data_IF_049007501199
#
_entry.id   IF_049007501199
#
_cell.length_a   1.000
_cell.length_b   1.000
_cell.length_c   1.000
_cell.angle_alpha   90.00
_cell.angle_beta   90.00
_cell.angle_gamma   90.00
#
_symmetry.space_group_name_H-M   'P 1'
#
loop_
_entity.id
_entity.type
_entity.pdbx_description
1 polymer ?
#
# COMPACT_ATOMS: atom_id res chain seq x y z
N UNK A 1 9.13 9.48 22.72
CA UNK A 1 10.78 9.62 22.46
C UNK A 1 11.39 9.54 21.04
N UNK A 2 11.94 10.23 20.61
CA UNK A 2 12.62 9.87 19.48
C UNK A 2 14.01 9.01 19.53
N UNK A 3 13.99 8.06 18.88
CA UNK A 3 15.64 7.44 18.90
C UNK A 3 16.65 8.62 18.32
N UNK A 4 17.63 8.38 18.81
CA UNK A 4 18.87 9.27 18.07
C UNK A 4 19.39 8.64 16.77
N UNK A 5 18.91 7.74 16.55
CA UNK A 5 19.89 7.12 15.39
C UNK A 5 18.39 5.94 14.82
N UNK A 6 18.35 5.76 13.44
CA UNK A 6 17.62 4.72 12.31
C UNK A 6 18.46 4.23 11.03
N UNK A 7 17.99 2.94 11.11
CA UNK A 7 18.82 1.92 10.36
C UNK A 7 18.43 2.59 8.86
N UNK A 8 16.93 3.23 8.74
CA UNK A 8 16.28 3.39 7.48
C UNK A 8 15.66 4.48 7.94
N UNK A 9 15.50 5.79 7.30
CA UNK A 9 14.37 6.47 7.23
C UNK A 9 13.77 7.24 6.20
N UNK A 10 12.39 6.89 5.71
CA UNK A 10 11.41 7.08 4.64
C UNK A 10 11.20 8.41 4.74
N UNK A 11 11.06 9.46 3.91
CA UNK A 11 10.67 10.63 3.80
C UNK A 11 9.24 10.70 3.02
N UNK A 12 8.36 11.14 3.26
CA UNK A 12 6.81 10.71 2.33
C UNK A 12 5.97 9.55 2.56
N UNK A 13 4.85 9.19 2.97
CA UNK A 13 3.97 8.24 3.11
C UNK A 13 3.16 8.53 2.10
N UNK A 14 3.44 8.11 0.97
CA UNK A 14 2.67 7.47 -0.19
C UNK A 14 2.53 6.50 -0.20
N UNK A 15 2.30 5.81 -0.92
CA UNK A 15 2.00 3.99 -1.24
C UNK A 15 3.36 3.53 -1.08
N UNK A 16 4.19 3.84 -1.84
CA UNK A 16 5.68 3.08 -2.36
C UNK A 16 6.36 3.71 -0.81
N UNK A 17 5.88 4.79 -0.17
CA UNK A 17 6.79 5.18 1.31
C UNK A 17 6.46 4.02 2.34
N UNK A 18 4.78 4.08 2.53
CA UNK A 18 4.10 3.23 3.66
C UNK A 18 4.56 1.44 2.72
N UNK A 19 4.89 1.13 2.18
CA UNK A 19 5.35 -0.05 1.48
C UNK A 19 6.76 -0.67 1.87
N UNK A 20 7.58 0.71 1.76
CA UNK A 20 9.07 1.08 1.72
C UNK A 20 9.32 0.66 3.43
N UNK A 21 8.25 1.78 4.20
CA UNK A 21 8.72 1.63 5.73
C UNK A 21 8.69 0.28 6.42
N UNK A 22 7.20 0.00 6.20
CA UNK A 22 6.49 -2.03 6.14
C UNK A 22 7.86 -2.84 6.11
N UNK A 23 8.28 -2.56 4.83
CA UNK A 23 9.44 -3.54 4.62
C UNK A 23 10.29 -3.52 5.33
N UNK A 24 10.99 -2.60 5.68
CA UNK A 24 12.00 -2.52 6.21
C UNK A 24 12.11 -2.85 8.12
N UNK A 25 10.85 -2.14 8.80
CA UNK A 25 10.55 -2.40 9.89
C UNK A 25 10.35 -4.39 9.64
N UNK A 26 9.52 -4.97 8.91
CA UNK A 26 9.18 -6.15 8.64
C UNK A 26 10.87 -6.97 9.11
N UNK A 27 12.10 -6.54 8.24
CA UNK A 27 13.52 -6.94 8.40
C UNK A 27 14.16 -6.99 9.78
N UNK A 28 13.54 -6.29 10.71
CA UNK A 28 13.70 -5.49 11.85
C UNK A 28 14.58 -5.00 11.67
N UNK A 29 14.73 -3.44 11.54
CA UNK A 29 15.41 -2.46 10.99
C UNK A 29 14.89 -1.20 11.68
N UNK A 30 15.04 -0.55 12.80
CA UNK A 30 14.59 0.77 13.25
C UNK A 30 14.25 1.74 12.03
N UNK A 31 13.46 2.28 12.02
CA UNK A 31 12.39 2.41 10.92
C UNK A 31 11.91 3.81 11.54
N UNK A 32 12.43 5.27 10.76
CA UNK A 32 11.36 6.54 11.08
C UNK A 32 11.03 6.48 9.57
N UNK A 33 9.57 6.82 9.52
CA UNK A 33 8.41 7.04 8.63
C UNK A 33 8.27 8.87 8.80
N UNK A 34 8.70 10.18 8.05
CA UNK A 34 8.12 11.16 8.08
C UNK A 34 7.43 11.59 7.47
N UNK A 35 6.51 11.94 7.51
CA UNK A 35 4.88 12.46 6.73
C UNK A 35 4.70 13.91 7.57
N UNK A 36 4.12 15.11 6.44
CA UNK A 36 3.54 15.98 6.72
C UNK A 36 1.87 15.91 7.86
N UNK A 37 1.40 15.03 7.24
CA UNK A 37 -0.10 14.76 7.83
C UNK A 37 -0.18 13.32 7.79
N UNK A 38 -0.45 12.81 9.03
CA UNK A 38 -0.56 11.63 9.19
C UNK A 38 -1.95 11.17 8.92
N UNK A 39 -3.23 12.13 9.08
CA UNK A 39 -4.21 11.74 7.81
C UNK A 39 -4.21 11.33 6.83
N UNK A 40 -3.30 11.86 5.81
CA UNK A 40 -2.72 11.46 4.86
C UNK A 40 -1.90 10.07 4.49
N UNK A 41 -1.56 9.34 5.10
CA UNK A 41 -0.90 8.33 4.81
C UNK A 41 -1.40 7.57 3.63
N UNK A 42 -0.59 7.06 2.89
CA UNK A 42 -1.16 6.03 2.08
C UNK A 42 -2.65 6.83 1.02
N UNK A 43 -2.78 8.47 0.54
CA UNK A 43 -3.64 8.89 0.33
C UNK A 43 -3.78 7.98 -1.14
N UNK A 44 -5.34 7.68 -1.31
CA UNK A 44 -5.94 7.67 -2.68
C UNK A 44 -5.90 8.93 -3.67
N UNK A 45 -5.36 8.98 -4.70
CA UNK A 45 -6.29 10.46 -5.36
C UNK A 45 -7.81 10.55 -6.37
N UNK A 46 -7.85 10.90 -6.84
CA UNK A 46 -9.40 10.78 -7.46
C UNK A 46 -10.27 10.12 -7.50
N UNK A 47 -9.00 8.81 -8.00
CA UNK A 47 -10.17 7.16 -8.06
C UNK A 47 -9.33 6.66 -7.31
N UNK A 48 -10.32 6.20 -6.18
CA UNK A 48 -9.85 5.83 -5.17
C UNK A 48 -9.86 3.69 -5.22
N UNK A 49 -8.83 3.52 -6.00
CA UNK A 49 -8.52 2.34 -6.57
C UNK A 49 -7.16 1.61 -6.89
N UNK A 50 -7.01 0.12 -6.10
CA UNK A 50 -5.83 -0.20 -6.27
C UNK A 50 -5.54 -1.51 -7.67
N UNK A 51 -5.34 -1.36 -8.50
CA UNK A 51 -4.89 -2.70 -9.35
C UNK A 51 -5.13 -1.38 -10.41
N UNK A 52 -5.47 -2.62 -11.78
CA UNK A 52 -6.00 -1.33 -13.20
C UNK A 52 -4.99 -2.25 -14.25
N UNK A 53 -5.07 -1.26 -15.58
CA UNK A 53 -4.20 -2.05 -16.75
C UNK A 53 -2.46 -1.88 -16.16
N UNK A 54 -2.18 -2.74 -16.30
CA UNK A 54 -0.31 -3.08 -15.91
C UNK A 54 -0.22 -2.95 -14.26
N UNK A 55 -0.75 -2.33 -13.77
CA UNK A 55 -0.83 -1.62 -11.85
C UNK A 55 -1.02 -3.01 -11.17
N UNK A 56 -2.26 -4.02 -11.86
CA UNK A 56 -2.49 -4.96 -11.08
C UNK A 56 -1.31 -5.82 -10.73
N UNK A 57 -0.71 -6.22 -12.27
CA UNK A 57 0.35 -7.21 -11.95
C UNK A 57 1.61 -6.68 -11.14
N UNK A 58 2.12 -5.39 -10.53
CA UNK A 58 2.77 -4.80 -10.02
C UNK A 58 2.55 -4.96 -8.76
N UNK A 59 1.21 -4.70 -8.12
CA UNK A 59 0.44 -4.89 -6.95
C UNK A 59 0.95 -6.44 -6.51
N UNK A 60 0.60 -7.44 -7.30
CA UNK A 60 0.86 -9.06 -6.69
C UNK A 60 1.84 -9.26 -6.43
N UNK A 61 3.31 -8.71 -7.55
CA UNK A 61 4.48 -8.87 -7.31
C UNK A 61 5.04 -7.80 -5.91
N UNK A 62 4.45 -7.13 -5.23
CA UNK A 62 4.60 -6.38 -3.82
C UNK A 62 3.66 -7.49 -3.03
N UNK A 63 2.64 -7.54 -3.03
CA UNK A 63 2.04 -8.74 -2.20
C UNK A 63 2.75 -10.16 -1.95
N UNK A 64 3.42 -10.52 -3.27
CA UNK A 64 4.22 -11.76 -2.81
C UNK A 64 5.77 -11.46 -2.34
N UNK A 65 6.01 -10.18 -2.28
CA UNK A 65 7.13 -10.28 -1.53
C UNK A 65 7.20 -9.57 -0.27
N UNK A 66 5.93 -9.75 0.42
CA UNK A 66 5.22 -9.48 1.80
C UNK A 66 4.65 -8.12 1.86
N UNK A 67 4.24 -7.51 0.73
CA UNK A 67 3.65 -5.93 1.14
C UNK A 67 2.29 -6.04 1.37
N UNK A 68 2.04 -5.01 1.41
CA UNK A 68 0.68 -4.71 2.49
C UNK A 68 -0.48 -4.10 1.86
N UNK A 69 -0.49 -3.46 0.39
CA UNK A 69 -1.41 -2.97 -0.37
C UNK A 69 -2.54 -3.22 -0.62
N UNK A 70 -2.16 -4.78 -0.96
CA UNK A 70 -2.94 -5.57 -1.44
C UNK A 70 -3.85 -6.49 -0.35
N UNK A 71 -3.25 -6.52 0.94
CA UNK A 71 -4.00 -6.84 2.19
C UNK A 71 -4.91 -5.71 2.48
N UNK A 72 -4.79 -4.22 2.75
CA UNK A 72 -5.60 -3.49 2.61
C UNK A 72 -6.50 -2.98 1.83
N UNK A 73 -5.94 -2.99 0.71
CA UNK A 73 -7.11 -3.46 -0.47
C UNK A 73 -8.23 -4.38 0.08
N UNK A 74 -7.85 -5.41 0.00
CA UNK A 74 -8.51 -6.38 0.49
C UNK A 74 -9.84 -6.13 1.38
N UNK A 75 -9.15 -5.64 3.07
CA UNK A 75 -10.05 -5.01 3.65
C UNK A 75 -10.83 -3.80 3.49
N UNK A 76 -10.54 -2.93 2.86
CA UNK A 76 -11.66 -1.61 2.22
C UNK A 76 -12.37 -1.84 1.15
N UNK A 77 -11.96 -3.21 0.47
CA UNK A 77 -12.68 -2.80 -1.10
C UNK A 77 -14.14 -2.45 -1.02
N UNK A 78 -14.94 -2.19 -1.75
CA UNK A 78 -15.71 -1.54 -2.31
C UNK A 78 -16.29 -2.47 -3.38
N UNK A 79 -15.31 -2.60 -4.58
CA UNK A 79 -15.31 -3.16 -5.89
C UNK A 79 -14.78 -4.20 -6.27
N UNK A 80 -14.41 -5.21 -6.57
CA UNK A 80 -13.37 -6.16 -7.60
C UNK A 80 -13.82 -6.45 -8.52
N UNK A 81 -12.86 -5.99 -9.68
CA UNK A 81 -12.65 -6.61 -10.78
C UNK A 81 -11.42 -6.47 -11.38
N UNK A 82 -11.74 -7.50 -12.52
CA UNK A 82 -10.57 -8.33 -13.24
C UNK A 82 -11.03 -7.37 -14.79
N UNK A 83 -9.49 -6.96 -15.09
CA UNK A 83 -9.55 -6.06 -16.00
C UNK A 83 -8.96 -7.07 -17.54
N UNK A 84 -9.10 -6.96 -18.78
CA UNK A 84 -8.62 -7.18 -19.51
C UNK A 84 -8.85 -8.67 -19.80
N UNK A 85 -10.05 -9.58 -19.18
CA UNK A 85 -10.09 -10.56 -19.34
C UNK A 85 -10.34 -11.14 -20.83
N UNK A 86 -10.93 -10.37 -22.03
CA UNK A 86 -11.64 -10.45 -23.21
C UNK A 86 -9.96 -11.03 -23.98
N UNK A 87 -8.67 -11.00 -23.19
CA UNK A 87 -7.02 -10.90 -24.29
C UNK A 87 -6.32 -12.07 -23.45
N UNK A 88 -7.25 -12.79 -22.58
CA UNK A 88 -6.90 -14.11 -22.46
C UNK A 88 -5.81 -13.98 -21.16
N UNK A 89 -5.55 -15.40 -20.09
CA UNK A 89 -5.41 -15.30 -18.86
C UNK A 89 -4.25 -14.29 -18.37
N UNK A 90 -3.31 -14.41 -19.47
CA UNK A 90 -1.79 -13.47 -18.94
C UNK A 90 -1.99 -11.38 -19.06
N UNK A 91 -3.41 -11.18 -19.49
CA UNK A 91 -3.38 -10.04 -19.04
C UNK A 91 -4.50 -9.57 -18.60
N UNK A 92 -5.03 -10.31 -17.91
CA UNK A 92 -6.22 -10.60 -16.46
C UNK A 92 -5.27 -8.81 -15.46
N UNK A 93 -5.65 -7.96 -15.50
CA UNK A 93 -5.44 -7.45 -14.12
C UNK A 93 -6.51 -6.95 -13.38
N UNK A 94 -6.01 -7.51 -12.26
CA UNK A 94 -7.33 -7.21 -10.86
C UNK A 94 -7.38 -5.38 -10.47
N UNK A 95 -8.37 -4.99 -10.24
CA UNK A 95 -8.52 -3.68 -10.18
C UNK A 95 -9.39 -4.03 -8.39
N UNK A 96 -9.03 -3.11 -7.79
CA UNK A 96 -9.98 -3.03 -6.20
C UNK A 96 -10.44 -1.79 -6.49
N UNK A 97 -11.59 -1.66 -6.03
CA UNK A 97 -11.97 0.00 -5.98
C UNK A 97 -12.36 0.02 -4.23
N UNK A 98 -11.60 1.09 -3.47
CA UNK A 98 -11.42 0.62 -2.20
C UNK A 98 -12.31 2.69 -1.48
N UNK A 99 -12.47 2.46 -0.46
CA UNK A 99 -12.88 3.46 0.71
C UNK A 99 -11.83 4.17 0.74
N UNK A 100 -11.56 5.54 0.63
CA UNK A 100 -10.51 6.55 0.30
C UNK A 100 -10.03 6.56 1.84
N UNK A 101 -10.72 6.79 3.16
CA UNK A 101 -10.94 6.86 4.28
C UNK A 101 -10.02 5.82 4.92
N UNK A 102 -10.74 4.40 4.70
CA UNK A 102 -10.44 3.28 5.35
C UNK A 102 -9.47 3.03 5.08
N UNK A 103 -8.82 3.19 3.30
CA UNK A 103 -7.28 2.76 3.09
C UNK A 103 -6.49 3.17 3.61
N UNK A 104 -6.15 4.84 4.00
CA UNK A 104 -5.86 5.34 4.80
C UNK A 104 -5.37 4.90 6.32
N UNK A 105 -6.45 5.34 6.76
CA UNK A 105 -6.70 4.43 8.33
C UNK A 105 -6.72 2.77 7.98
N UNK A 106 -6.42 2.07 6.84
CA UNK A 106 -5.89 0.67 7.03
C UNK A 106 -4.64 0.93 7.26
N UNK A 107 -3.71 1.67 6.49
CA UNK A 107 -2.38 1.56 6.22
C UNK A 107 -1.98 2.49 7.60
N UNK A 108 -2.25 3.01 8.02
CA UNK A 108 -1.74 3.68 9.38
C UNK A 108 -2.10 3.17 11.02
N UNK A 109 -3.27 1.75 10.49
CA UNK A 109 -2.67 0.91 12.01
C UNK A 109 -2.12 -0.24 11.39
N UNK A 110 -2.05 -0.41 10.38
CA UNK A 110 -0.86 -1.70 10.18
C UNK A 110 0.71 -0.91 10.38
N UNK A 111 0.75 0.43 9.99
CA UNK A 111 2.39 0.70 10.23
C UNK A 111 2.86 1.21 11.86
N UNK A 112 1.48 1.32 12.42
CA UNK A 112 1.24 1.42 13.78
C UNK A 112 1.61 0.31 14.90
N UNK A 113 1.06 -0.82 14.02
CA UNK A 113 1.55 -2.12 14.69
C UNK A 113 2.93 -3.05 14.37
N UNK A 114 3.41 -2.59 13.55
CA UNK A 114 4.08 -2.86 12.98
C UNK A 114 5.83 -2.87 13.58
#
# INVERSE_FOLDING_TARGET
MFLNQYDVIVVGAGHAGCEAAAAAANMGCSTLLVTMNLQNIAQMSCNPAMGGIAKGQIVREIDALGGYSGIVSDKTAIQFKMLNKSKGPAMWSPRVQSDRMRFSDEWRTMLENT
#
